data_IF_826516023289
#
_entry.id   IF_826516023289
#
_cell.length_a   1.000
_cell.length_b   1.000
_cell.length_c   1.000
_cell.angle_alpha   90.00
_cell.angle_beta   90.00
_cell.angle_gamma   90.00
#
_symmetry.space_group_name_H-M   'P 1'
#
loop_
_entity.id
_entity.type
_entity.pdbx_description
1 polymer ?
#
# COMPACT_ATOMS: atom_id res chain seq x y z
N UNK A 1 14.59 1.98 11.21
CA UNK A 1 13.30 1.87 10.91
C UNK A 1 13.33 1.65 9.05
N UNK A 2 12.26 -0.18 8.84
CA UNK A 2 12.83 0.35 7.25
C UNK A 2 11.25 0.92 6.49
N UNK A 3 11.92 1.14 5.45
CA UNK A 3 11.15 2.42 4.56
C UNK A 3 10.05 1.48 4.16
N UNK A 4 8.60 2.72 3.41
CA UNK A 4 7.41 1.94 3.23
C UNK A 4 7.80 1.04 2.15
N UNK A 5 8.81 1.01 1.02
CA UNK A 5 9.32 0.17 0.39
C UNK A 5 9.87 -1.70 0.86
N UNK A 6 10.53 -1.26 1.53
CA UNK A 6 11.14 -2.45 2.43
C UNK A 6 10.03 -3.05 3.28
N UNK A 7 8.94 -2.39 4.05
CA UNK A 7 7.73 -3.43 4.74
C UNK A 7 7.00 -3.88 3.27
N UNK A 8 6.65 -3.24 2.68
CA UNK A 8 6.06 -3.79 1.10
C UNK A 8 6.82 -5.56 1.38
N UNK A 9 7.65 -4.91 0.48
CA UNK A 9 8.75 -6.60 0.73
C UNK A 9 8.71 -7.47 1.50
N UNK A 10 8.67 -6.75 2.56
CA UNK A 10 8.77 -7.81 3.68
C UNK A 10 7.25 -8.35 3.86
N UNK A 11 5.95 -7.82 3.60
CA UNK A 11 4.53 -8.22 3.90
C UNK A 11 4.17 -9.24 2.50
N UNK A 12 5.14 -8.99 1.30
CA UNK A 12 5.07 -9.79 0.30
C UNK A 12 5.49 -11.38 0.40
N UNK A 13 6.37 -11.25 1.08
CA UNK A 13 7.32 -12.58 1.45
C UNK A 13 6.79 -13.40 2.97
N UNK A 14 5.89 -12.40 3.50
CA UNK A 14 4.75 -13.00 4.77
C UNK A 14 3.70 -13.74 4.14
N UNK A 15 3.34 -13.18 2.45
CA UNK A 15 1.96 -13.58 1.76
C UNK A 15 2.70 -14.76 1.27
N UNK A 16 3.84 -14.68 0.75
CA UNK A 16 4.00 -16.17 0.24
C UNK A 16 4.43 -17.51 1.01
N UNK A 17 4.77 -16.99 2.38
CA UNK A 17 5.00 -18.17 2.99
C UNK A 17 3.33 -18.70 3.82
N UNK A 18 2.10 -17.87 3.91
CA UNK A 18 0.87 -18.02 3.87
C UNK A 18 -0.06 -17.72 4.69
N UNK A 19 0.37 -16.07 5.12
CA UNK A 19 0.19 -15.11 5.66
C UNK A 19 -1.19 -14.93 4.93
N UNK A 20 -2.63 -14.31 5.64
CA UNK A 20 -3.31 -13.99 4.95
C UNK A 20 -3.00 -12.12 4.40
N UNK A 21 -3.24 -11.33 4.16
CA UNK A 21 -3.07 -9.95 3.87
C UNK A 21 -3.82 -9.06 5.51
N UNK A 22 -5.50 -9.90 5.13
CA UNK A 22 -5.81 -9.35 6.32
C UNK A 22 -5.28 -9.49 8.01
N UNK A 23 -4.60 -10.41 8.03
CA UNK A 23 -3.74 -11.15 9.45
C UNK A 23 -2.57 -10.11 9.69
N UNK A 24 -2.01 -9.88 8.29
CA UNK A 24 -0.97 -8.71 8.10
C UNK A 24 -1.40 -7.55 8.39
N UNK A 25 -2.42 -6.90 7.70
CA UNK A 25 -3.05 -5.40 7.73
C UNK A 25 -3.57 -5.41 9.29
N UNK A 26 -3.96 -6.02 10.07
CA UNK A 26 -4.43 -5.82 11.81
C UNK A 26 -3.16 -5.93 12.17
N UNK A 27 -1.98 -6.79 11.88
CA UNK A 27 -0.44 -6.54 12.97
C UNK A 27 -0.46 -4.81 12.79
N UNK A 28 0.11 -4.70 11.42
CA UNK A 28 0.66 -3.05 10.86
C UNK A 28 -0.30 -2.09 11.71
N UNK A 29 -1.72 -2.38 12.07
CA UNK A 29 -2.35 -1.10 13.17
C UNK A 29 -1.98 -1.76 14.29
N UNK A 30 -2.11 -2.43 14.65
CA UNK A 30 -1.91 -2.87 16.09
C UNK A 30 -0.46 -1.94 16.67
N UNK A 31 1.14 -2.23 15.96
CA UNK A 31 2.00 -1.87 16.04
C UNK A 31 2.35 -0.10 16.36
N UNK A 32 1.37 0.37 15.92
CA UNK A 32 1.25 1.62 15.88
C UNK A 32 0.51 2.60 16.23
N UNK A 33 -1.01 2.42 16.54
CA UNK A 33 -1.50 2.32 18.12
C UNK A 33 -1.11 2.36 19.19
N UNK A 34 0.28 2.05 19.29
CA UNK A 34 1.10 2.27 20.79
C UNK A 34 1.97 4.11 20.89
N UNK A 35 1.65 4.54 19.61
CA UNK A 35 2.49 6.06 19.74
C UNK A 35 1.47 7.11 19.16
N UNK A 36 0.84 8.16 19.91
CA UNK A 36 -0.44 9.15 19.81
C UNK A 36 0.65 9.77 19.19
N UNK A 37 -0.36 10.54 18.05
CA UNK A 37 -0.37 12.17 18.07
C UNK A 37 -1.65 12.55 17.64
N UNK A 38 -2.15 13.56 18.12
CA UNK A 38 -3.53 14.08 17.52
C UNK A 38 -3.71 15.07 16.37
N UNK A 39 -4.42 14.75 14.97
CA UNK A 39 -4.22 15.81 14.40
C UNK A 39 -5.48 15.46 13.08
N UNK A 40 -6.11 16.01 13.31
CA UNK A 40 -7.15 16.54 12.01
C UNK A 40 -7.49 15.54 11.08
N UNK A 41 -9.01 15.51 11.49
CA UNK A 41 -9.39 14.40 10.80
C UNK A 41 -9.96 14.84 8.84
N UNK A 42 -9.09 15.63 8.43
CA UNK A 42 -9.29 16.19 7.12
C UNK A 42 -8.34 15.92 6.09
N UNK A 43 -7.42 16.01 7.01
CA UNK A 43 -5.77 15.60 6.00
C UNK A 43 -5.95 14.50 5.03
N UNK A 44 -6.17 13.29 5.50
CA UNK A 44 -6.24 11.51 5.54
C UNK A 44 -6.79 11.02 4.51
N UNK A 45 -8.25 11.86 4.01
CA UNK A 45 -8.95 11.57 3.20
C UNK A 45 -8.37 12.36 1.59
N UNK A 46 -7.94 13.34 1.97
CA UNK A 46 -7.15 14.41 0.97
C UNK A 46 -5.63 13.16 0.22
N UNK A 47 -5.27 12.71 0.96
CA UNK A 47 -4.18 12.03 1.03
C UNK A 47 -4.50 10.47 0.13
N UNK A 48 -5.75 9.95 0.92
CA UNK A 48 -6.04 9.15 0.01
C UNK A 48 -6.37 9.32 -1.43
N UNK A 49 -7.02 10.12 -2.23
CA UNK A 49 -7.59 10.77 -3.03
C UNK A 49 -6.42 10.93 -4.06
N UNK A 50 -5.15 11.58 -3.24
CA UNK A 50 -3.84 11.91 -4.07
C UNK A 50 -3.18 11.18 -4.65
N UNK A 51 -3.61 9.58 -3.42
CA UNK A 51 -2.76 8.22 -3.90
C UNK A 51 -3.21 7.49 -4.80
N UNK A 52 -5.11 7.36 -5.08
CA UNK A 52 -5.67 7.03 -5.09
C UNK A 52 -5.51 7.50 -7.03
N UNK A 53 -5.58 8.79 -7.20
CA UNK A 53 -5.19 9.84 -8.38
C UNK A 53 -3.80 8.91 -8.68
N UNK A 54 -2.57 9.32 -7.91
CA UNK A 54 -1.19 8.99 -9.15
C UNK A 54 -1.27 7.41 -9.08
N UNK A 55 -1.46 6.57 -8.33
CA UNK A 55 -1.55 5.31 -8.79
C UNK A 55 -2.92 4.83 -9.94
N UNK A 56 -4.12 5.35 -10.26
CA UNK A 56 -4.25 5.02 -11.23
C UNK A 56 -4.16 5.64 -12.75
N UNK A 57 -3.01 6.81 -12.59
CA UNK A 57 -2.81 7.77 -13.52
C UNK A 57 -1.20 7.11 -14.25
N UNK A 58 -1.06 6.31 -13.49
CA UNK A 58 0.32 5.22 -13.32
C UNK A 58 0.18 3.83 -14.30
N UNK A 59 -0.55 3.58 -13.33
CA UNK A 59 -1.37 1.97 -13.72
C UNK A 59 -2.84 2.60 -13.82
N UNK A 60 -3.04 2.51 -14.90
CA UNK A 60 -4.44 2.64 -15.50
C UNK A 60 -5.26 1.52 -15.96
N UNK A 61 -4.98 0.20 -16.30
CA UNK A 61 -5.28 -1.10 -16.54
C UNK A 61 -5.71 -1.79 -14.66
N UNK A 62 -5.22 -0.84 -13.86
CA UNK A 62 -5.40 -1.56 -12.07
C UNK A 62 -7.12 -1.57 -12.16
N UNK A 63 -7.14 -2.98 -12.32
CA UNK A 63 -8.00 -3.99 -11.48
C UNK A 63 -8.53 -3.34 -10.40
N UNK A 64 -8.24 -3.29 -9.03
CA UNK A 64 -8.53 -2.76 -7.97
C UNK A 64 -7.20 -1.85 -7.49
N UNK A 65 -7.93 -1.32 -6.61
CA UNK A 65 -7.14 -0.10 -5.37
C UNK A 65 -7.61 -0.13 -4.46
N UNK A 66 -7.18 -0.99 -3.37
CA UNK A 66 -7.71 -0.65 -1.74
C UNK A 66 -6.84 -0.06 -1.19
N UNK A 67 -7.27 0.80 -0.47
CA UNK A 67 -6.19 1.55 0.35
C UNK A 67 -7.53 2.14 1.84
N UNK A 68 -6.47 1.46 2.53
CA UNK A 68 -7.50 2.09 4.32
C UNK A 68 -6.19 3.03 5.04
N UNK A 69 -6.76 3.48 5.86
CA UNK A 69 -6.08 4.16 6.98
C UNK A 69 -6.34 3.76 8.25
N UNK A 70 -4.70 4.28 9.03
CA UNK A 70 -4.85 3.21 10.29
C UNK A 70 -5.88 3.91 11.23
N UNK A 71 -5.74 3.42 12.82
CA UNK A 71 -7.02 3.45 13.54
C UNK A 71 -6.90 5.35 13.93
N UNK A 72 -5.85 5.74 14.18
CA UNK A 72 -5.38 7.27 14.35
C UNK A 72 -5.53 8.15 13.22
N UNK A 73 -5.44 7.41 11.96
CA UNK A 73 -6.18 8.65 10.92
C UNK A 73 -4.91 8.98 10.41
N UNK A 74 -3.77 8.22 10.36
CA UNK A 74 -2.01 8.86 10.40
C UNK A 74 -1.61 7.76 8.85
N UNK A 75 -1.38 6.95 8.76
CA UNK A 75 -0.76 6.46 8.06
C UNK A 75 -1.98 6.00 6.80
N UNK A 76 -1.64 5.73 5.58
CA UNK A 76 -2.31 4.83 4.23
C UNK A 76 -1.53 3.49 4.01
N UNK A 77 -2.62 2.56 4.02
CA UNK A 77 -1.86 1.25 3.70
C UNK A 77 -2.95 0.77 2.73
N UNK A 78 -2.13 -0.10 1.97
CA UNK A 78 -3.22 -1.04 0.81
C UNK A 78 -2.20 -1.65 0.13
N UNK A 79 -3.33 -2.01 -1.48
CA UNK A 79 -2.87 -2.56 -2.14
C UNK A 79 -3.10 -2.29 -3.79
N UNK A 80 -2.49 -2.62 -4.50
CA UNK A 80 -3.01 -2.51 -5.93
C UNK A 80 -2.79 -3.49 -6.78
N UNK A 81 -3.97 -4.04 -7.87
CA UNK A 81 -3.96 -4.87 -8.61
C UNK A 81 -3.87 -4.36 -10.14
N UNK A 82 -3.01 -4.97 -10.55
CA UNK A 82 -2.98 -4.59 -12.07
C UNK A 82 -1.89 -5.71 -12.78
N UNK A 83 -2.46 -6.00 -13.99
CA UNK A 83 -2.10 -6.72 -15.14
C UNK A 83 -0.65 -6.41 -15.57
N UNK A 84 -0.38 -5.15 -15.74
CA UNK A 84 0.72 -5.01 -15.71
C UNK A 84 2.29 -5.25 -14.72
N UNK A 85 2.08 -5.87 -13.39
CA UNK A 85 2.64 -6.42 -12.72
C UNK A 85 2.97 -7.99 -13.02
N UNK A 86 2.60 -8.83 -14.14
CA UNK A 86 3.03 -9.77 -14.76
C UNK A 86 4.20 -9.92 -15.25
N UNK A 87 4.90 -11.40 -14.81
CA UNK A 87 6.15 -11.39 -15.07
C UNK A 87 7.16 -10.89 -15.01
N UNK A 88 7.27 -9.87 -13.92
CA UNK A 88 8.14 -8.77 -12.64
C UNK A 88 8.14 -9.25 -11.92
N UNK A 89 9.61 -9.16 -11.21
CA UNK A 89 10.04 -9.53 -9.83
C UNK A 89 9.18 -8.15 -8.76
N UNK A 90 8.90 -9.49 -7.72
CA UNK A 90 8.30 -8.27 -6.88
C UNK A 90 8.96 -6.78 -6.40
N UNK A 91 10.19 -7.25 -6.28
CA UNK A 91 10.72 -5.72 -6.15
C UNK A 91 10.41 -4.98 -7.17
N UNK A 92 10.99 -5.36 -8.69
CA UNK A 92 10.55 -4.27 -9.43
C UNK A 92 9.45 -3.67 -9.22
N UNK A 93 8.06 -4.59 -9.02
CA UNK A 93 6.80 -4.15 -8.36
C UNK A 93 6.46 -3.41 -7.59
N UNK A 94 7.33 -3.31 -6.61
CA UNK A 94 6.97 -2.05 -5.59
C UNK A 94 8.30 -0.65 -6.22
N UNK A 95 9.23 -1.17 -6.87
CA UNK A 95 9.52 0.07 -7.11
C UNK A 95 8.86 0.99 -8.26
N UNK A 96 8.67 0.56 -8.96
CA UNK A 96 7.25 1.25 -10.07
C UNK A 96 6.55 1.79 -8.75
N UNK A 97 5.33 0.88 -8.09
CA UNK A 97 4.72 1.68 -7.43
C UNK A 97 5.19 2.49 -6.55
N UNK A 98 6.64 2.82 -5.77
CA UNK A 98 7.35 3.60 -5.31
C UNK A 98 7.36 4.36 -5.89
N UNK A 99 7.84 4.51 -6.98
CA UNK A 99 8.90 6.37 -7.84
C UNK A 99 7.10 6.78 -8.57
N UNK A 100 5.92 6.00 -8.73
CA UNK A 100 4.75 6.75 -8.97
C UNK A 100 4.47 7.14 -7.99
N UNK A 101 4.43 7.46 -6.60
CA UNK A 101 4.09 8.02 -5.15
C UNK A 101 5.19 8.85 -4.83
N UNK A 102 6.67 8.97 -5.51
CA UNK A 102 7.63 9.89 -5.01
C UNK A 102 7.15 10.60 -6.03
N UNK A 103 6.87 10.50 -7.14
CA UNK A 103 6.69 11.75 -8.34
C UNK A 103 4.90 12.53 -7.94
N UNK A 104 4.23 11.92 -7.83
CA UNK A 104 3.16 12.35 -6.97
C UNK A 104 2.68 12.99 -5.76
N UNK A 105 3.80 12.62 -4.83
CA UNK A 105 3.54 13.29 -3.54
C UNK A 105 4.77 14.17 -2.94
N UNK A 106 4.27 14.99 -1.99
CA UNK A 106 5.31 15.54 -1.09
C UNK A 106 5.89 14.48 -0.49
N UNK A 107 7.22 15.07 0.44
CA UNK A 107 7.97 13.97 1.45
C UNK A 107 6.99 13.86 2.67
N UNK A 108 6.35 15.23 2.80
CA UNK A 108 5.49 14.59 4.41
C UNK A 108 4.12 13.68 3.71
N UNK A 109 3.55 13.81 2.62
CA UNK A 109 2.84 12.60 2.32
C UNK A 109 3.50 11.96 1.88
N UNK A 110 4.72 11.04 1.38
CA UNK A 110 4.75 10.12 1.12
C UNK A 110 5.71 9.48 2.47
N UNK A 111 6.23 10.06 3.42
CA UNK A 111 6.07 9.55 4.88
C UNK A 111 4.98 9.21 5.98
N UNK A 112 3.52 9.38 5.28
CA UNK A 112 2.58 8.77 5.91
C UNK A 112 2.15 7.51 4.96
N UNK A 113 3.07 7.15 3.73
CA UNK A 113 2.49 5.73 3.41
C UNK A 113 3.27 4.97 4.23
N UNK A 114 2.46 4.09 4.93
CA UNK A 114 3.40 3.07 5.27
C UNK A 114 3.21 1.83 4.54
N UNK A 115 2.79 1.73 3.05
CA UNK A 115 3.27 0.25 2.69
C UNK A 115 2.22 0.19 1.45
N UNK A 116 2.27 0.28 -0.03
CA UNK A 116 1.32 -0.10 -0.95
C UNK A 116 1.82 -1.17 -1.63
N UNK A 117 0.85 -2.37 -1.82
CA UNK A 117 1.56 -3.70 -2.32
C UNK A 117 1.12 -3.98 -3.74
N UNK A 118 2.03 -3.84 -4.70
CA UNK A 118 1.52 -4.32 -6.36
C UNK A 118 1.31 -5.80 -6.25
N UNK A 119 0.55 -6.27 -6.84
CA UNK A 119 0.15 -7.46 -6.70
C UNK A 119 -0.40 -7.82 -8.03
N UNK A 120 -0.20 -9.00 -8.76
CA UNK A 120 -0.99 -9.36 -10.12
C UNK A 120 -2.48 -10.15 -9.84
N UNK A 121 -3.19 -9.73 -10.92
CA UNK A 121 -4.33 -10.26 -10.69
C UNK A 121 -4.30 -11.25 -9.93
N UNK A 122 -3.67 -12.78 -10.39
CA UNK A 122 -3.76 -14.22 -9.56
C UNK A 122 -3.55 -14.20 -8.31
N UNK A 123 -2.12 -13.73 -7.66
CA UNK A 123 -2.37 -12.86 -6.41
C UNK A 123 -3.18 -12.04 -5.96
N UNK A 124 -3.83 -11.24 -6.27
CA UNK A 124 -4.90 -10.39 -5.57
C UNK A 124 -6.17 -11.64 -5.63
N UNK A 125 -6.17 -12.49 -6.62
CA UNK A 125 -7.14 -13.64 -6.46
C UNK A 125 -7.15 -14.21 -4.98
N UNK A 126 -6.01 -14.58 -5.03
CA UNK A 126 -5.56 -15.51 -4.05
C UNK A 126 -5.38 -14.87 -2.74
N UNK A 127 -5.65 -14.05 -2.16
CA UNK A 127 -5.61 -13.39 -1.24
C UNK A 127 -7.15 -12.75 -1.01
N UNK A 128 -8.14 -13.16 -2.32
CA UNK A 128 -9.42 -13.05 -2.02
C UNK A 128 -9.69 -10.71 -2.08
N UNK A 129 -9.02 -10.53 -2.14
CA UNK A 129 -8.72 -9.09 -2.24
C UNK A 129 -8.93 -8.68 -3.67
N UNK A 130 -9.20 -9.12 -4.95
CA UNK A 130 -9.50 -9.14 -6.60
C UNK A 130 -10.87 -10.54 -6.60
N UNK A 131 -11.66 -10.16 -7.85
CA UNK A 131 -12.72 -10.95 -7.91
C UNK A 131 -12.34 -11.32 -9.13
#
# INVERSE_FOLDING_TARGET
MDTPKQKALHIITQMSDGSSWQDIFDTLQKEKSARHTNNDNVDWERLVRQVRTVLYDEFPDAKTLKLDVDHEGQHVSGFIVAQDFEGMEDADRQDRVWDALEKGLSVDEQSRILSVIALTPTEGVAQGVSS
#
